data_IF_228616063817
#
_entry.id   IF_228616063817
#
_cell.length_a   1.000
_cell.length_b   1.000
_cell.length_c   1.000
_cell.angle_alpha   90.00
_cell.angle_beta   90.00
_cell.angle_gamma   90.00
#
_symmetry.space_group_name_H-M   'P 1'
#
loop_
_entity.id
_entity.type
_entity.pdbx_description
1 polymer ?
#
# COMPACT_ATOMS: atom_id res chain seq x y z
N UNK A 1 -59.33 -55.78 2.66
CA UNK A 1 -57.71 -55.28 1.93
C UNK A 1 -57.78 -54.42 1.05
N UNK A 2 -57.95 -53.00 1.29
CA UNK A 2 -56.96 -52.42 1.46
C UNK A 2 -55.55 -52.22 0.48
N UNK A 3 -55.53 -51.30 -0.20
CA UNK A 3 -55.83 -49.64 0.20
C UNK A 3 -55.31 -48.94 -1.27
N UNK A 4 -55.95 -47.86 -1.89
CA UNK A 4 -55.73 -46.63 -1.97
C UNK A 4 -55.06 -45.95 -3.54
N UNK A 5 -56.01 -45.62 -4.25
CA UNK A 5 -55.51 -44.89 -5.27
C UNK A 5 -54.13 -43.65 -4.46
N UNK A 6 -53.78 -43.61 -5.86
CA UNK A 6 -53.00 -42.45 -5.87
C UNK A 6 -53.16 -41.65 -7.15
N UNK A 7 -53.63 -40.72 -7.65
CA UNK A 7 -53.38 -40.20 -8.83
C UNK A 7 -52.29 -38.84 -8.91
N UNK A 8 -51.43 -38.82 -8.90
CA UNK A 8 -50.45 -37.92 -9.04
C UNK A 8 -51.06 -36.51 -9.87
N UNK A 9 -51.49 -36.02 -9.51
CA UNK A 9 -51.69 -34.57 -10.35
C UNK A 9 -50.28 -33.92 -10.39
N UNK A 10 -50.05 -33.38 -11.94
CA UNK A 10 -49.23 -32.73 -12.69
C UNK A 10 -49.46 -31.38 -11.75
N UNK A 11 -49.00 -31.05 -10.70
CA UNK A 11 -48.88 -29.49 -10.24
C UNK A 11 -47.65 -28.95 -11.27
N UNK A 12 -48.16 -28.10 -12.40
CA UNK A 12 -47.30 -26.89 -12.96
C UNK A 12 -47.30 -26.17 -12.19
N UNK A 13 -45.89 -25.92 -11.21
CA UNK A 13 -45.29 -24.44 -10.84
C UNK A 13 -45.19 -23.95 -11.93
N UNK A 14 -45.99 -22.78 -12.39
CA UNK A 14 -45.62 -21.58 -12.58
C UNK A 14 -44.75 -20.75 -11.47
N UNK A 15 -43.24 -21.25 -11.43
CA UNK A 15 -42.59 -19.98 -10.57
C UNK A 15 -42.90 -18.73 -11.84
N UNK A 16 -43.70 -18.04 -11.32
CA UNK A 16 -43.37 -16.51 -11.59
C UNK A 16 -42.37 -15.88 -10.97
N UNK A 17 -41.48 -15.88 -11.81
CA UNK A 17 -39.83 -15.30 -12.36
C UNK A 17 -40.21 -13.97 -12.20
N UNK A 18 -40.36 -13.14 -10.97
CA UNK A 18 -40.69 -11.54 -10.93
C UNK A 18 -39.22 -11.36 -11.42
N UNK A 19 -39.72 -10.24 -12.21
CA UNK A 19 -38.37 -9.74 -13.09
C UNK A 19 -38.54 -8.48 -12.22
N UNK A 20 -37.55 -9.17 -10.86
CA UNK A 20 -36.51 -7.92 -9.74
C UNK A 20 -35.82 -7.85 -10.05
N UNK A 21 -35.64 -6.31 -10.69
CA UNK A 21 -34.79 -5.88 -10.87
C UNK A 21 -33.25 -6.03 -9.88
N UNK A 22 -32.63 -6.56 -10.78
CA UNK A 22 -31.32 -6.81 -10.62
C UNK A 22 -30.34 -5.45 -10.43
N UNK A 23 -30.80 -4.28 -10.27
CA UNK A 23 -30.07 -3.04 -10.81
C UNK A 23 -28.77 -3.25 -9.87
N UNK A 24 -27.65 -3.89 -10.31
CA UNK A 24 -26.14 -3.37 -9.85
C UNK A 24 -26.45 -2.02 -9.61
N UNK A 25 -26.93 -1.49 -8.63
CA UNK A 25 -26.60 -0.23 -7.52
C UNK A 25 -25.07 -1.04 -7.04
N UNK A 26 -23.46 -1.00 -8.00
CA UNK A 26 -22.70 -0.29 -6.84
C UNK A 26 -23.09 0.52 -6.84
N UNK A 27 -22.57 0.64 -5.41
CA UNK A 27 -22.87 1.68 -4.59
C UNK A 27 -21.39 2.94 -5.21
N UNK A 28 -21.36 3.02 -6.06
CA UNK A 28 -20.13 4.01 -6.97
C UNK A 28 -20.96 5.21 -6.55
N UNK A 29 -20.80 6.13 -5.32
CA UNK A 29 -20.99 7.56 -5.21
C UNK A 29 -20.66 7.65 -3.67
N UNK A 30 -19.67 7.47 -3.15
CA UNK A 30 -19.43 8.49 -2.24
C UNK A 30 -18.66 9.61 -2.68
N UNK A 31 -19.53 10.43 -2.63
CA UNK A 31 -18.95 12.06 -2.80
C UNK A 31 -18.65 11.73 -2.29
N UNK A 32 -17.28 12.73 -3.00
CA UNK A 32 -15.89 13.95 -2.36
C UNK A 32 -15.94 14.57 -1.35
N UNK A 33 -17.23 14.54 -0.72
CA UNK A 33 -18.32 15.59 0.46
C UNK A 33 -17.12 14.61 1.69
N UNK A 34 -16.63 15.26 2.35
CA UNK A 34 -15.64 14.33 4.10
C UNK A 34 -14.05 14.55 3.55
N UNK A 35 -13.98 14.94 2.58
CA UNK A 35 -12.23 14.16 2.10
C UNK A 35 -11.37 15.48 3.30
N UNK A 36 -10.34 14.56 3.66
CA UNK A 36 -9.72 15.90 4.22
C UNK A 36 -8.35 16.28 3.95
N UNK A 37 -8.59 18.18 4.20
CA UNK A 37 -7.63 18.56 3.33
C UNK A 37 -6.12 18.65 3.92
N UNK A 38 -5.49 17.70 2.99
CA UNK A 38 -3.78 17.23 2.92
C UNK A 38 -3.48 18.25 3.28
N UNK A 39 -3.32 19.48 2.41
CA UNK A 39 -2.39 20.47 2.74
C UNK A 39 -2.14 21.30 3.87
N UNK A 40 -3.15 20.81 4.89
CA UNK A 40 -2.86 21.27 6.56
C UNK A 40 -2.11 20.21 7.25
N UNK A 41 -1.79 18.52 6.29
CA UNK A 41 -1.28 17.69 7.46
C UNK A 41 0.21 17.95 7.13
N UNK A 42 0.83 18.82 6.74
CA UNK A 42 2.23 19.19 6.09
C UNK A 42 2.91 20.06 6.68
N UNK A 43 1.99 20.79 7.95
CA UNK A 43 3.03 21.60 8.84
C UNK A 43 3.56 21.11 9.62
N UNK A 44 4.77 21.07 10.10
CA UNK A 44 5.50 20.67 10.95
C UNK A 44 6.81 19.85 11.21
N UNK A 45 6.88 19.34 9.71
CA UNK A 45 8.41 18.75 9.72
C UNK A 45 9.38 19.32 10.19
N UNK A 46 10.09 18.55 11.23
CA UNK A 46 11.03 18.64 11.80
C UNK A 46 12.46 18.81 11.45
N UNK A 47 12.88 18.06 10.37
CA UNK A 47 13.72 17.59 9.80
C UNK A 47 13.46 16.72 8.07
N UNK A 48 14.19 17.21 7.37
CA UNK A 48 14.14 16.49 6.12
C UNK A 48 14.87 15.18 5.99
N UNK A 49 15.68 14.42 7.24
CA UNK A 49 15.98 13.47 7.37
C UNK A 49 15.52 12.59 8.79
N UNK A 50 13.72 13.18 9.34
CA UNK A 50 13.44 12.45 10.18
C UNK A 50 12.42 11.56 9.43
N UNK A 51 12.42 10.40 9.37
CA UNK A 51 11.76 9.46 8.13
C UNK A 51 10.50 8.84 9.12
N UNK A 52 9.56 7.93 8.24
CA UNK A 52 9.10 6.94 9.15
C UNK A 52 9.77 5.71 8.67
N UNK A 53 9.87 4.49 9.86
CA UNK A 53 10.25 3.44 9.71
C UNK A 53 9.92 2.57 7.72
N UNK A 54 8.85 3.27 7.64
CA UNK A 54 8.61 2.74 6.09
C UNK A 54 9.81 3.22 5.11
N UNK A 55 9.41 4.78 5.46
CA UNK A 55 10.94 5.67 4.09
C UNK A 55 11.84 4.66 4.02
N UNK A 56 12.26 4.75 5.77
CA UNK A 56 13.86 4.03 6.14
C UNK A 56 13.84 2.74 4.95
N UNK A 57 13.07 1.77 5.28
CA UNK A 57 13.31 0.67 4.94
C UNK A 57 13.05 0.64 3.39
N UNK A 58 12.48 1.61 2.64
CA UNK A 58 12.30 1.78 0.93
C UNK A 58 13.40 2.48 0.61
N UNK A 59 14.99 2.45 1.92
CA UNK A 59 16.05 3.36 1.41
C UNK A 59 16.13 4.82 1.08
N UNK A 60 15.08 5.20 1.63
CA UNK A 60 14.67 6.67 1.57
C UNK A 60 15.67 7.29 2.76
N UNK A 61 16.45 8.40 2.12
CA UNK A 61 17.38 8.86 3.05
C UNK A 61 16.91 10.45 3.80
N UNK A 62 16.38 11.12 3.04
CA UNK A 62 16.15 12.52 3.38
C UNK A 62 14.69 12.71 2.07
N UNK A 63 13.81 13.79 2.70
CA UNK A 63 12.48 13.86 1.63
C UNK A 63 12.60 15.90 1.19
N UNK A 64 12.72 16.41 0.52
CA UNK A 64 12.59 17.37 0.12
C UNK A 64 11.66 18.15 0.18
N UNK A 65 10.67 19.26 0.43
CA UNK A 65 9.65 19.58 0.71
C UNK A 65 9.60 20.92 -0.62
N UNK A 66 9.45 21.41 -1.21
CA UNK A 66 9.28 22.71 -2.34
C UNK A 66 7.87 22.56 -2.90
N UNK A 67 7.30 24.00 -3.13
CA UNK A 67 6.50 24.33 -3.55
C UNK A 67 5.14 23.16 -4.11
N UNK A 68 4.80 22.60 -2.70
CA UNK A 68 3.90 22.08 -2.65
C UNK A 68 3.96 20.87 -2.67
N UNK A 69 5.47 20.28 -3.53
CA UNK A 69 6.06 18.97 -3.99
C UNK A 69 6.95 18.36 -2.73
N UNK A 70 6.65 17.09 -2.93
CA UNK A 70 8.11 16.04 -1.29
C UNK A 70 8.56 15.01 -2.84
N UNK A 71 9.82 14.93 -2.61
CA UNK A 71 10.38 14.46 -3.28
C UNK A 71 11.45 13.15 -2.43
N UNK A 72 11.67 12.33 -2.75
CA UNK A 72 12.94 11.55 -1.56
C UNK A 72 13.68 11.33 -2.41
N UNK A 73 14.82 11.06 -1.68
CA UNK A 73 15.93 11.03 -1.65
C UNK A 73 16.48 9.76 -1.40
N UNK A 74 17.03 8.82 -2.20
CA UNK A 74 17.00 7.23 -2.09
C UNK A 74 18.80 7.20 -2.03
N UNK A 75 19.11 5.81 -0.75
CA UNK A 75 20.36 5.41 -1.38
C UNK A 75 20.64 3.75 -1.94
N UNK A 76 19.80 3.43 -1.96
CA UNK A 76 19.48 2.27 -2.69
C UNK A 76 17.83 1.60 -2.91
N UNK A 77 17.86 0.78 -3.64
CA UNK A 77 16.54 0.11 -4.11
C UNK A 77 15.89 -0.46 -3.35
N UNK A 78 14.47 -0.65 -3.30
CA UNK A 78 13.44 -2.12 -3.10
C UNK A 78 13.40 -2.57 -3.76
N UNK A 79 12.57 -4.25 -3.29
CA UNK A 79 12.26 -5.48 -4.53
C UNK A 79 10.35 -5.15 -4.07
N UNK A 80 10.31 -5.63 -5.15
CA UNK A 80 8.46 -4.96 -5.04
C UNK A 80 8.06 -5.82 -6.57
N UNK A 81 7.86 -7.20 -6.33
CA UNK A 81 7.23 -8.08 -7.85
C UNK A 81 8.31 -8.29 -8.44
N UNK A 82 9.44 -8.87 -8.28
CA UNK A 82 10.55 -9.47 -8.88
C UNK A 82 11.26 -8.14 -9.68
N UNK A 83 10.79 -6.76 -8.82
CA UNK A 83 11.50 -5.45 -9.41
C UNK A 83 12.77 -4.77 -8.12
N UNK A 84 13.75 -4.85 -9.13
CA UNK A 84 13.94 -3.75 -7.73
C UNK A 84 13.50 -2.04 -8.55
N UNK A 85 13.04 -1.48 -7.32
CA UNK A 85 12.39 -0.13 -7.34
C UNK A 85 13.22 0.63 -6.57
N UNK A 86 13.61 1.95 -7.48
CA UNK A 86 14.48 3.44 -6.80
C UNK A 86 13.12 4.23 -6.40
N UNK A 87 12.93 4.67 -5.33
CA UNK A 87 12.02 5.47 -4.76
C UNK A 87 12.24 7.02 -5.01
N UNK A 88 13.62 7.02 -5.46
CA UNK A 88 13.45 8.78 -5.53
C UNK A 88 12.98 9.11 -7.22
N UNK A 89 12.37 8.01 -7.86
CA UNK A 89 12.06 7.75 -9.54
C UNK A 89 10.17 8.91 -8.94
N UNK A 90 9.75 8.00 -7.90
CA UNK A 90 8.59 8.89 -7.43
C UNK A 90 8.48 10.49 -6.71
N UNK A 91 7.87 11.46 -7.24
CA UNK A 91 7.27 12.46 -6.60
C UNK A 91 6.11 12.84 -6.19
N UNK A 92 5.15 13.50 -5.17
CA UNK A 92 3.98 13.84 -5.25
C UNK A 92 3.93 15.33 -5.23
N UNK A 93 2.88 15.80 -5.47
CA UNK A 93 2.65 17.11 -5.72
C UNK A 93 1.39 16.63 -4.49
N UNK A 94 1.06 17.80 -4.05
CA UNK A 94 0.43 18.18 -2.64
C UNK A 94 -1.04 19.01 -2.96
N UNK A 95 -2.09 18.70 -3.29
CA UNK A 95 -3.43 19.33 -3.31
C UNK A 95 -3.77 19.66 -2.06
N UNK A 96 -5.24 20.34 -2.42
CA UNK A 96 -6.19 20.57 -1.06
C UNK A 96 -6.38 19.26 -0.41
N UNK A 97 -7.06 17.93 -1.25
CA UNK A 97 -7.51 17.15 -0.54
C UNK A 97 -6.94 15.88 -1.14
N UNK A 98 -6.36 15.61 -1.99
CA UNK A 98 -5.15 14.56 -2.32
C UNK A 98 -3.59 15.14 -2.29
N UNK A 99 -2.98 13.71 -2.37
CA UNK A 99 -1.68 13.25 -3.03
C UNK A 99 -1.57 12.61 -4.53
N UNK A 100 -0.90 13.61 -5.04
CA UNK A 100 -0.75 13.21 -6.56
C UNK A 100 0.24 12.65 -7.03
N UNK A 101 0.92 11.87 -7.54
CA UNK A 101 2.38 11.61 -8.36
C UNK A 101 2.53 12.50 -9.51
N UNK A 102 3.86 12.89 -9.30
CA UNK A 102 4.10 13.89 -10.60
C UNK A 102 4.13 13.33 -11.81
N UNK A 103 4.54 11.68 -12.07
CA UNK A 103 4.95 11.18 -13.02
C UNK A 103 3.51 10.62 -13.75
N UNK A 104 2.49 10.64 -12.75
CA UNK A 104 1.44 10.43 -14.02
C UNK A 104 0.48 11.20 -12.71
N UNK A 105 -0.46 11.99 -13.53
CA UNK A 105 -1.38 12.34 -12.00
C UNK A 105 -2.87 12.08 -12.38
N UNK A 106 -2.91 10.86 -13.12
CA UNK A 106 -4.12 9.58 -12.95
C UNK A 106 -3.83 9.08 -11.56
N UNK A 107 -2.97 8.93 -10.72
CA UNK A 107 -2.61 8.28 -9.44
C UNK A 107 -2.28 9.97 -8.57
N UNK A 108 -3.82 9.48 -7.98
CA UNK A 108 -4.32 10.27 -6.70
C UNK A 108 -4.89 9.17 -5.13
N UNK A 109 -4.40 9.94 -3.83
CA UNK A 109 -4.35 9.28 -2.70
C UNK A 109 -4.99 10.56 -2.17
N UNK A 110 -6.21 10.18 -1.12
CA UNK A 110 -6.73 11.02 -0.24
C UNK A 110 -7.25 10.57 0.95
N UNK A 111 -7.60 11.55 2.00
CA UNK A 111 -8.40 10.55 3.32
C UNK A 111 -9.79 11.22 3.03
N UNK A 112 -10.76 10.38 3.13
CA UNK A 112 -12.15 10.45 3.03
C UNK A 112 -12.52 9.68 4.26
N UNK A 113 -13.19 10.77 5.64
CA UNK A 113 -13.48 9.43 6.99
C UNK A 113 -12.46 9.03 7.33
N UNK A 114 -11.09 9.38 7.38
CA UNK A 114 -10.37 8.48 8.38
C UNK A 114 -9.80 7.65 7.09
N UNK A 115 -10.39 7.42 6.29
CA UNK A 115 -10.03 5.87 5.66
C UNK A 115 -9.18 6.86 3.94
N UNK A 116 -8.11 5.80 3.80
CA UNK A 116 -7.49 6.27 2.16
C UNK A 116 -8.22 6.17 1.04
N UNK A 117 -8.49 7.14 0.59
CA UNK A 117 -9.40 7.04 -1.07
C UNK A 117 -8.34 7.21 -1.83
N UNK A 118 -8.17 6.35 -3.09
CA UNK A 118 -8.07 5.95 -3.98
C UNK A 118 -8.40 6.48 -5.14
N UNK A 119 -7.70 6.76 -5.84
CA UNK A 119 -7.97 7.36 -7.31
C UNK A 119 -6.90 6.96 -8.51
N UNK A 120 -7.42 6.32 -9.02
CA UNK A 120 -6.42 5.39 -10.79
C UNK A 120 -7.44 5.73 -11.99
N UNK A 121 -6.63 5.21 -12.99
CA UNK A 121 -6.93 5.18 -14.73
C UNK A 121 -8.79 4.31 -14.48
N UNK A 122 -8.42 3.17 -13.52
CA UNK A 122 -9.38 1.93 -13.32
C UNK A 122 -9.86 1.55 -12.37
N UNK A 123 -9.57 2.59 -11.15
CA UNK A 123 -10.36 2.94 -9.78
C UNK A 123 -10.52 3.84 -9.62
N UNK A 124 -11.37 3.88 -8.57
CA UNK A 124 -12.29 5.25 -7.75
C UNK A 124 -12.61 5.11 -6.33
N UNK A 125 -12.37 4.81 -5.27
CA UNK A 125 -12.97 4.15 -4.05
C UNK A 125 -12.02 4.24 -2.80
N UNK A 126 -12.82 3.79 -1.73
CA UNK A 126 -12.15 3.55 -0.29
C UNK A 126 -10.76 2.04 -1.22
N UNK A 127 -9.42 2.18 -0.70
CA UNK A 127 -8.33 1.53 -0.53
C UNK A 127 -8.64 0.59 -0.59
N UNK A 128 -9.51 0.51 0.88
CA UNK A 128 -9.67 -0.95 1.49
C UNK A 128 -10.64 -2.02 -0.17
N UNK A 129 -11.21 -1.23 -0.75
CA UNK A 129 -12.39 -1.72 -1.68
C UNK A 129 -11.68 -2.25 -3.00
N UNK A 130 -10.11 -1.89 -3.27
CA UNK A 130 -9.61 -2.43 -4.49
C UNK A 130 -9.18 -3.39 -4.47
N UNK A 131 -9.02 -4.01 -5.92
CA UNK A 131 -8.60 -5.43 -6.00
C UNK A 131 -6.89 -5.07 -6.01
N UNK A 132 -6.37 -6.97 -5.42
CA UNK A 132 -4.83 -6.92 -5.89
C UNK A 132 -4.11 -6.44 -6.70
N UNK A 133 -4.80 -6.68 -8.18
CA UNK A 133 -3.98 -6.13 -8.71
C UNK A 133 -3.84 -4.36 -9.24
N UNK A 134 -5.11 -3.84 -8.51
CA UNK A 134 -4.72 -2.09 -8.69
C UNK A 134 -3.30 -2.04 -7.49
N UNK A 135 -3.44 -2.72 -5.96
CA UNK A 135 -2.80 -2.92 -5.00
C UNK A 135 -1.64 -2.94 -5.41
N UNK A 136 -1.00 -4.44 -6.06
CA UNK A 136 0.18 -4.80 -7.30
C UNK A 136 1.11 -3.69 -7.96
N UNK A 137 0.24 -2.17 -8.28
CA UNK A 137 0.85 -1.08 -8.87
C UNK A 137 1.96 -0.61 -7.64
N UNK A 138 3.11 -0.55 -8.79
CA UNK A 138 4.30 -0.09 -7.82
C UNK A 138 4.11 1.76 -7.64
N UNK A 139 3.17 2.53 -8.24
CA UNK A 139 2.29 3.71 -8.48
C UNK A 139 1.41 3.72 -6.74
N UNK A 140 0.55 2.84 -6.95
CA UNK A 140 -0.41 2.65 -5.98
C UNK A 140 0.66 2.56 -4.58
N UNK A 141 1.73 2.01 -4.60
CA UNK A 141 2.51 1.22 -3.28
C UNK A 141 3.22 3.10 -3.19
N UNK A 142 3.60 3.77 -3.98
CA UNK A 142 4.53 4.81 -3.55
C UNK A 142 3.37 5.99 -2.83
N UNK A 143 2.05 6.12 -3.52
CA UNK A 143 1.07 6.80 -2.83
C UNK A 143 0.78 6.43 -1.80
N UNK A 144 0.30 5.47 -0.62
CA UNK A 144 0.93 4.83 -0.23
C UNK A 144 1.91 5.08 1.02
N UNK A 145 3.16 4.81 0.46
CA UNK A 145 4.39 4.87 1.46
C UNK A 145 4.06 6.97 1.80
N UNK A 146 4.00 7.74 0.51
CA UNK A 146 3.81 9.27 0.88
C UNK A 146 2.77 9.27 1.73
N UNK A 147 1.67 8.92 1.81
CA UNK A 147 0.37 9.15 2.36
C UNK A 147 0.61 8.69 3.92
N UNK A 148 1.35 7.61 4.13
CA UNK A 148 1.66 7.02 5.26
C UNK A 148 3.10 8.00 5.56
N UNK A 149 4.08 8.58 4.82
CA UNK A 149 5.10 9.55 5.40
C UNK A 149 4.45 11.07 6.31
N UNK A 150 3.59 11.43 5.46
CA UNK A 150 2.60 12.85 5.59
C UNK A 150 2.22 12.54 6.80
N UNK A 151 1.36 11.08 6.87
CA UNK A 151 -0.02 11.21 8.20
C UNK A 151 1.23 10.30 9.21
N UNK A 152 2.56 10.21 9.75
CA UNK A 152 3.27 9.53 10.23
C UNK A 152 3.01 10.18 11.28
N UNK A 153 3.44 10.17 12.43
CA UNK A 153 3.58 10.24 13.90
C UNK A 153 5.02 11.36 14.17
N UNK A 154 5.44 12.69 13.80
CA UNK A 154 6.46 13.12 14.53
C UNK A 154 7.31 12.86 15.21
N UNK A 155 7.00 12.18 16.22
CA UNK A 155 7.77 12.16 17.61
C UNK A 155 8.49 10.76 17.18
N UNK A 156 7.53 9.92 16.79
CA UNK A 156 7.92 8.39 16.33
C UNK A 156 9.20 8.41 15.06
N UNK A 157 9.22 9.56 14.59
CA UNK A 157 10.15 9.42 13.59
C UNK A 157 11.10 8.95 13.70
N UNK A 158 12.52 8.29 12.41
CA UNK A 158 13.78 7.82 13.00
C UNK A 158 14.67 9.05 12.18
N UNK A 159 15.95 9.76 12.39
CA UNK A 159 16.50 9.91 11.70
C UNK A 159 17.61 9.35 11.27
N UNK A 160 17.59 9.37 9.56
CA UNK A 160 18.52 8.61 8.93
C UNK A 160 19.80 8.59 9.60
N UNK A 161 20.59 9.75 9.46
CA UNK A 161 22.10 10.07 9.89
C UNK A 161 22.02 9.54 11.12
N UNK A 162 21.32 9.07 12.41
CA UNK A 162 21.52 8.41 13.64
C UNK A 162 20.88 6.97 13.16
N UNK A 163 20.43 5.99 11.91
CA UNK A 163 20.43 5.06 11.53
C UNK A 163 21.96 4.22 11.51
N UNK A 164 22.46 5.12 10.80
CA UNK A 164 24.12 4.51 10.76
C UNK A 164 24.69 4.12 11.97
N UNK A 165 24.49 4.48 13.18
CA UNK A 165 25.34 4.01 14.10
C UNK A 165 24.56 2.76 15.53
N UNK A 166 22.82 2.50 15.08
CA UNK A 166 22.50 1.60 15.77
C UNK A 166 22.25 0.04 15.05
N UNK A 167 21.81 0.47 13.76
CA UNK A 167 21.71 -1.00 12.63
C UNK A 167 22.71 -1.42 12.35
N UNK A 168 23.71 -1.71 13.13
CA UNK A 168 24.65 -2.96 12.74
C UNK A 168 23.89 -3.71 13.08
N UNK A 169 23.20 -4.66 13.10
CA UNK A 169 22.74 -6.36 12.65
C UNK A 169 24.65 -6.76 12.28
N UNK A 170 24.96 -7.76 13.32
CA UNK A 170 26.24 -8.46 13.28
C UNK A 170 26.58 -9.04 11.78
N UNK A 171 27.38 -8.32 11.06
CA UNK A 171 27.31 -9.23 9.95
C UNK A 171 26.57 -8.45 8.62
N UNK A 172 25.57 -7.25 8.41
CA UNK A 172 25.13 -6.76 7.29
C UNK A 172 24.75 -5.13 7.13
N UNK A 173 25.62 -4.35 6.72
CA UNK A 173 25.36 -2.95 6.55
C UNK A 173 23.81 -2.71 6.20
N UNK A 174 23.17 -1.77 6.95
CA UNK A 174 21.86 -1.26 6.50
C UNK A 174 21.85 -0.72 4.98
N UNK A 175 22.82 0.14 4.56
CA UNK A 175 22.94 0.84 3.29
C UNK A 175 23.18 0.12 2.30
N UNK A 176 24.41 -0.61 2.15
CA UNK A 176 25.15 -1.13 1.31
C UNK A 176 24.68 -2.46 1.25
N UNK A 177 24.08 -3.81 1.82
CA UNK A 177 24.41 -4.93 2.33
C UNK A 177 22.55 -5.75 2.37
N UNK A 178 21.69 -4.79 2.78
CA UNK A 178 20.07 -4.85 2.88
C UNK A 178 19.69 -4.49 1.72
N UNK A 179 18.59 -5.86 1.15
CA UNK A 179 17.40 -5.36 0.39
C UNK A 179 16.17 -5.47 1.15
N UNK A 180 15.16 -4.97 0.63
CA UNK A 180 13.83 -5.04 1.68
C UNK A 180 12.54 -5.84 0.02
N UNK A 181 11.88 -7.37 0.75
CA UNK A 181 10.82 -7.13 0.03
C UNK A 181 9.50 -6.23 0.59
N UNK A 182 8.69 -6.28 0.05
CA UNK A 182 7.26 -5.56 0.71
C UNK A 182 6.04 -6.14 0.43
N UNK A 183 4.92 -6.21 1.35
CA UNK A 183 3.78 -6.74 0.46
C UNK A 183 2.80 -5.55 1.50
N UNK A 184 1.48 -5.22 0.63
CA UNK A 184 0.95 -4.75 1.02
C UNK A 184 -0.78 -5.35 1.42
N UNK A 185 -1.63 -4.43 2.28
CA UNK A 185 -2.60 -5.05 2.45
C UNK A 185 -4.11 -4.42 3.36
N UNK A 186 -5.02 -4.38 3.31
CA UNK A 186 -5.89 -3.84 3.97
C UNK A 186 -6.30 -4.06 5.30
N UNK A 187 -5.60 -5.00 5.74
CA UNK A 187 -5.76 -5.54 7.14
C UNK A 187 -4.03 -6.29 7.16
N UNK A 188 -3.76 -6.77 8.52
CA UNK A 188 -2.44 -7.15 8.41
C UNK A 188 -2.16 -8.53 8.20
N UNK A 189 -3.57 -9.35 7.76
CA UNK A 189 -3.32 -10.94 7.30
C UNK A 189 -3.26 -10.95 5.97
N UNK A 190 -4.11 -10.03 4.85
CA UNK A 190 -3.86 -9.84 3.26
C UNK A 190 -2.40 -9.54 3.76
N UNK A 191 -2.27 -8.21 4.14
CA UNK A 191 -0.34 -7.94 3.65
C UNK A 191 0.43 -8.62 4.30
N UNK A 192 0.03 -9.66 5.12
CA UNK A 192 1.45 -10.84 5.13
C UNK A 192 1.22 -12.14 4.11
N UNK A 193 0.08 -12.16 3.57
CA UNK A 193 -0.07 -12.92 2.59
C UNK A 193 0.66 -12.21 1.17
N UNK A 194 0.17 -11.06 0.85
CA UNK A 194 0.81 -10.03 -0.12
C UNK A 194 2.62 -9.88 -0.47
N UNK A 195 3.12 -9.82 1.59
CA UNK A 195 3.98 -10.11 1.42
C UNK A 195 4.51 -11.11 0.70
N UNK A 196 4.49 -12.51 1.26
CA UNK A 196 4.73 -13.88 1.08
C UNK A 196 4.52 -14.07 -0.74
N UNK A 197 3.33 -13.74 -1.16
CA UNK A 197 3.86 -13.98 -2.63
C UNK A 197 4.94 -12.70 -3.10
N UNK A 198 4.71 -11.16 -2.91
CA UNK A 198 6.10 -10.58 -2.63
C UNK A 198 7.23 -10.99 -3.07
N UNK A 199 7.70 -11.76 -1.83
CA UNK A 199 8.84 -12.61 -1.83
C UNK A 199 9.25 -13.99 -2.50
N UNK A 200 7.80 -14.80 -2.83
CA UNK A 200 7.66 -15.94 -3.80
C UNK A 200 7.98 -15.54 -5.68
N UNK A 201 8.13 -13.91 -5.67
CA UNK A 201 8.11 -13.31 -7.10
C UNK A 201 9.41 -12.81 -7.19
N UNK A 202 10.11 -12.55 -6.17
CA UNK A 202 11.37 -11.54 -6.05
C UNK A 202 12.64 -12.94 -5.80
N UNK A 203 12.21 -13.72 -4.96
CA UNK A 203 12.85 -14.95 -4.95
C UNK A 203 13.16 -15.32 -6.67
N UNK A 204 11.98 -15.96 -7.33
CA UNK A 204 11.84 -16.32 -8.41
C UNK A 204 12.48 -15.47 -9.86
N UNK A 205 12.75 -14.39 -9.08
CA UNK A 205 13.15 -13.42 -10.88
C UNK A 205 14.87 -12.84 -10.54
N UNK A 206 15.36 -13.33 -9.92
CA UNK A 206 16.80 -13.42 -8.69
C UNK A 206 16.63 -12.32 -8.24
N UNK A 207 15.76 -11.61 -7.75
CA UNK A 207 15.87 -10.17 -6.82
C UNK A 207 16.37 -10.29 -5.66
N UNK A 208 16.32 -11.39 -5.27
CA UNK A 208 17.28 -11.83 -3.79
C UNK A 208 18.24 -12.46 -4.10
N UNK A 209 19.16 -12.99 -5.08
CA UNK A 209 20.10 -13.78 -5.79
C UNK A 209 20.99 -13.65 -4.40
N UNK A 210 21.57 -14.29 -3.77
CA UNK A 210 22.77 -14.12 -3.28
C UNK A 210 22.54 -13.70 -1.60
N UNK A 211 21.48 -13.09 -1.40
CA UNK A 211 20.60 -12.63 -0.36
C UNK A 211 20.45 -13.74 0.78
N UNK A 212 20.53 -13.21 2.12
CA UNK A 212 19.70 -14.20 3.10
C UNK A 212 18.65 -13.42 3.90
N UNK A 213 17.96 -13.99 4.46
CA UNK A 213 16.84 -13.63 5.40
C UNK A 213 17.15 -13.08 6.61
N UNK A 214 16.91 -11.67 6.93
CA UNK A 214 17.32 -10.99 8.73
C UNK A 214 16.15 -10.92 8.76
N UNK A 215 15.72 -11.82 10.14
CA UNK A 215 14.92 -11.71 11.54
C UNK A 215 13.98 -11.81 10.85
N UNK A 216 12.45 -11.76 11.30
CA UNK A 216 11.54 -12.18 10.79
C UNK A 216 10.66 -10.62 10.25
N UNK A 217 9.60 -10.84 9.07
CA UNK A 217 9.00 -10.02 8.72
C UNK A 217 8.15 -8.94 9.87
N UNK A 218 8.27 -8.27 9.61
CA UNK A 218 7.79 -6.81 9.93
C UNK A 218 6.77 -5.90 9.75
N UNK A 219 5.32 -5.78 10.74
CA UNK A 219 4.33 -5.16 9.99
C UNK A 219 4.42 -3.79 10.40
N UNK A 220 4.04 -2.72 9.52
CA UNK A 220 3.89 -1.25 9.54
C UNK A 220 2.43 -0.88 9.32
N UNK A 221 2.01 -0.86 10.60
CA UNK A 221 0.28 -0.33 10.42
C UNK A 221 0.05 1.30 9.60
N UNK A 222 -0.14 1.16 8.65
CA UNK A 222 -0.66 3.08 7.94
C UNK A 222 -2.24 3.15 8.20
N UNK A 223 -2.74 4.42 8.27
CA UNK A 223 -4.19 4.39 8.04
C UNK A 223 -5.33 3.55 7.84
N UNK A 224 -5.50 2.71 7.35
CA UNK A 224 -6.97 1.60 7.11
C UNK A 224 -6.22 0.36 6.47
N UNK A 225 -5.00 0.26 6.80
CA UNK A 225 -4.30 -0.93 5.94
C UNK A 225 -2.45 -1.66 6.63
N UNK A 226 -1.54 -2.32 6.31
CA UNK A 226 -0.69 -2.87 6.95
C UNK A 226 0.23 -2.98 5.37
N UNK A 227 1.52 -2.30 5.85
CA UNK A 227 2.94 -2.69 4.82
C UNK A 227 3.33 -3.84 5.66
N UNK A 228 3.96 -4.90 4.97
CA UNK A 228 4.73 -5.82 5.44
C UNK A 228 5.93 -5.82 5.22
N UNK A 229 7.29 -6.13 5.62
CA UNK A 229 8.47 -5.39 5.44
C UNK A 229 9.31 -7.24 5.51
N UNK A 230 9.65 -7.88 4.61
CA UNK A 230 11.28 -8.91 4.75
C UNK A 230 12.26 -7.87 4.59
N UNK A 231 13.67 -8.00 5.46
CA UNK A 231 14.69 -7.51 5.32
C UNK A 231 15.48 -8.35 4.68
N UNK A 232 16.36 -8.53 3.90
CA UNK A 232 17.70 -9.73 3.25
C UNK A 232 18.94 -8.57 3.46
N UNK A 233 19.85 -9.53 3.62
CA UNK A 233 21.31 -9.55 3.55
C UNK A 233 22.00 -9.83 2.53
N UNK A 234 22.53 -9.24 1.24
CA UNK A 234 22.86 -8.98 0.25
C UNK A 234 24.31 -9.24 0.42
N UNK A 235 25.34 -10.15 -0.12
CA UNK A 235 26.74 -9.58 -0.05
C UNK A 235 26.97 -10.10 -1.32
#
# INVERSE_FOLDING_TARGET
MGKKYFLITLITLIVSCSSDDITNKSNQNETETGLTEISKVLTNRKSDSDLSPLFLRLGVTSVTTSNNKLSAKTQKTFNFRGKHIDFSVFSVKIEKNFITLEQDDEFKIGILNKKSYLITTDYKGLLKKASAEILKQKEVFALIAYLNEITYNQDQRVSSKNSNSTMKSEGCNFFTEQGFSVGVGVNETSAKADLASSMEDDIASGATEGCTKIGEPEAVAWTNGTVWVQTWCCK
#
